data_IF_678681658340
#
_entry.id   IF_678681658340
#
_cell.length_a   1.000
_cell.length_b   1.000
_cell.length_c   1.000
_cell.angle_alpha   90.00
_cell.angle_beta   90.00
_cell.angle_gamma   90.00
#
_symmetry.space_group_name_H-M   'P 1'
#
loop_
_entity.id
_entity.type
_entity.pdbx_description
1 polymer ?
#
# COMPACT_ATOMS: atom_id res chain seq x y z
N UNK A 1 11.33 -29.41 8.28
CA UNK A 1 10.78 -29.63 9.96
C UNK A 1 10.12 -28.55 10.58
N UNK A 2 9.40 -29.76 11.32
CA UNK A 2 8.09 -29.32 11.98
C UNK A 2 8.09 -28.72 13.50
N UNK A 3 7.97 -27.35 13.11
CA UNK A 3 7.42 -26.66 15.15
C UNK A 3 6.43 -26.61 15.62
N UNK A 4 6.59 -26.70 16.92
CA UNK A 4 5.72 -26.97 18.01
C UNK A 4 4.82 -25.93 18.36
N UNK A 5 3.60 -26.40 19.08
CA UNK A 5 3.29 -25.53 19.72
C UNK A 5 3.54 -24.23 21.05
N UNK A 6 3.81 -23.28 21.01
CA UNK A 6 4.50 -22.47 21.84
C UNK A 6 5.99 -22.28 21.48
N UNK A 7 6.37 -22.77 21.08
CA UNK A 7 7.96 -22.52 20.31
C UNK A 7 7.80 -21.08 19.60
N UNK A 8 9.11 -20.54 19.87
CA UNK A 8 9.38 -19.30 19.64
C UNK A 8 10.15 -19.30 17.88
N UNK A 9 9.80 -18.82 17.32
CA UNK A 9 9.92 -18.21 15.75
C UNK A 9 10.43 -17.50 15.38
N UNK A 10 10.79 -17.63 13.85
CA UNK A 10 10.97 -15.70 13.03
C UNK A 10 10.07 -16.00 12.10
N UNK A 11 9.25 -15.33 11.57
CA UNK A 11 8.19 -15.40 10.94
C UNK A 11 8.10 -14.32 9.89
N UNK A 12 8.13 -14.45 8.65
CA UNK A 12 8.74 -13.06 7.42
C UNK A 12 6.80 -12.43 7.85
N UNK A 13 7.01 -10.72 7.19
CA UNK A 13 5.85 -10.19 7.20
C UNK A 13 6.54 -8.77 6.77
N UNK A 14 5.54 -8.66 5.18
CA UNK A 14 6.39 -7.01 4.69
C UNK A 14 7.32 -7.60 4.32
N UNK A 15 8.01 -8.19 4.33
CA UNK A 15 10.03 -8.37 3.93
C UNK A 15 10.72 -8.50 4.55
N UNK A 16 10.47 -8.05 6.14
CA UNK A 16 11.40 -8.40 7.14
C UNK A 16 10.47 -9.37 8.08
N UNK A 17 11.69 -10.04 8.95
CA UNK A 17 11.17 -10.72 9.77
C UNK A 17 11.31 -10.55 11.45
N UNK A 18 10.31 -11.07 11.95
CA UNK A 18 9.93 -10.55 13.18
C UNK A 18 9.84 -12.10 13.92
N UNK A 19 9.89 -12.10 15.67
CA UNK A 19 9.78 -12.83 16.43
C UNK A 19 8.31 -13.01 16.82
N UNK A 20 7.62 -14.78 16.19
CA UNK A 20 6.58 -14.28 16.32
C UNK A 20 6.68 -15.73 17.50
N UNK A 21 5.29 -16.11 18.35
CA UNK A 21 5.18 -17.72 18.87
C UNK A 21 3.57 -18.33 18.11
N UNK A 22 4.02 -19.68 18.06
CA UNK A 22 3.08 -20.58 17.62
C UNK A 22 2.20 -20.87 18.57
N UNK A 23 1.26 -20.60 18.33
CA UNK A 23 -0.17 -20.50 19.08
C UNK A 23 -1.20 -21.80 18.86
N UNK A 24 -0.97 -22.11 17.24
CA UNK A 24 -1.50 -23.68 17.12
C UNK A 24 -1.31 -24.09 15.61
N UNK A 25 -1.27 -24.97 15.89
CA UNK A 25 -0.34 -26.38 14.36
C UNK A 25 -1.55 -27.21 14.09
N UNK A 26 -1.89 -26.92 12.75
CA UNK A 26 -3.08 -27.47 11.87
C UNK A 26 -2.65 -28.34 10.66
N UNK A 27 -2.79 -29.50 9.78
CA UNK A 27 -2.51 -30.03 8.82
C UNK A 27 -3.34 -29.64 7.83
N UNK A 28 -3.14 -29.27 6.65
CA UNK A 28 -4.21 -29.30 5.68
C UNK A 28 -3.58 -29.52 4.19
N UNK A 29 -4.48 -30.49 3.82
CA UNK A 29 -3.58 -31.17 2.74
C UNK A 29 -2.42 -31.88 3.06
N UNK A 30 -2.11 -32.34 3.41
CA UNK A 30 -0.19 -33.00 3.88
C UNK A 30 0.47 -31.94 4.13
N UNK A 31 0.16 -30.89 4.24
CA UNK A 31 1.13 -29.88 4.85
C UNK A 31 0.80 -28.38 6.14
N UNK A 32 1.90 -28.63 6.65
CA UNK A 32 1.67 -28.49 8.30
C UNK A 32 1.14 -26.52 8.29
N UNK A 33 0.38 -26.06 8.68
CA UNK A 33 -0.22 -24.46 9.25
C UNK A 33 -0.09 -24.20 10.11
N UNK A 34 0.76 -23.33 10.44
CA UNK A 34 0.83 -22.80 11.91
C UNK A 34 0.64 -21.16 12.31
N UNK A 35 -0.55 -21.01 13.23
CA UNK A 35 -1.45 -19.86 13.86
C UNK A 35 -0.26 -19.29 14.52
N UNK A 36 0.26 -17.90 14.09
CA UNK A 36 1.45 -17.66 15.31
C UNK A 36 1.11 -16.23 15.33
N UNK A 37 1.54 -15.45 16.31
CA UNK A 37 1.26 -14.35 17.34
C UNK A 37 2.75 -13.51 17.24
N UNK A 38 3.12 -12.45 16.45
CA UNK A 38 3.97 -11.54 16.66
C UNK A 38 4.38 -11.17 18.03
N UNK A 39 5.42 -11.17 18.29
CA UNK A 39 6.02 -10.74 19.80
C UNK A 39 5.81 -9.29 20.19
N UNK A 40 5.79 -8.62 20.58
CA UNK A 40 4.88 -7.44 21.08
C UNK A 40 3.69 -6.56 20.13
N UNK A 41 3.16 -7.32 19.02
CA UNK A 41 2.11 -6.63 18.31
C UNK A 41 0.60 -7.03 18.82
N UNK A 42 -0.10 -6.74 18.07
CA UNK A 42 -2.05 -6.68 18.93
C UNK A 42 -2.17 -8.38 18.27
N UNK A 43 -3.04 -8.87 18.98
CA UNK A 43 -3.65 -10.24 18.43
C UNK A 43 -4.25 -10.14 16.96
N UNK A 44 -4.62 -8.97 16.53
CA UNK A 44 -5.30 -8.69 15.47
C UNK A 44 -4.27 -9.20 14.24
N UNK A 45 -3.12 -9.12 14.36
CA UNK A 45 -1.83 -9.51 13.26
C UNK A 45 -2.30 -11.36 13.52
N UNK A 46 -2.53 -11.69 14.34
CA UNK A 46 -2.59 -13.21 14.14
C UNK A 46 -3.06 -13.97 13.45
N UNK A 47 -2.13 -14.45 12.62
CA UNK A 47 -2.16 -15.19 10.78
C UNK A 47 -1.77 -16.80 10.70
N UNK A 48 -2.27 -17.29 10.18
CA UNK A 48 -2.10 -18.57 9.80
C UNK A 48 -0.95 -18.59 8.56
N UNK A 49 -0.03 -19.09 8.95
CA UNK A 49 1.30 -19.17 8.03
C UNK A 49 1.72 -20.60 7.75
N UNK A 50 2.32 -20.88 6.54
CA UNK A 50 2.88 -22.13 6.16
C UNK A 50 4.34 -22.24 6.56
N UNK A 51 4.98 -23.21 6.26
CA UNK A 51 6.35 -23.59 6.86
C UNK A 51 7.66 -22.94 6.32
N UNK A 52 7.20 -22.30 5.17
CA UNK A 52 8.22 -21.81 4.08
C UNK A 52 8.21 -20.58 4.97
N UNK A 53 7.29 -20.10 5.48
CA UNK A 53 7.35 -18.73 5.81
C UNK A 53 8.01 -18.10 7.65
N UNK A 54 8.50 -19.49 7.75
CA UNK A 54 8.60 -19.54 9.30
C UNK A 54 9.87 -20.43 9.57
N UNK A 55 10.80 -19.17 10.29
CA UNK A 55 12.47 -19.57 10.00
C UNK A 55 12.46 -20.02 11.48
N UNK A 56 13.67 -21.51 12.07
CA UNK A 56 13.83 -21.50 13.57
C UNK A 56 14.78 -19.92 14.01
N UNK A 57 14.70 -20.28 15.32
CA UNK A 57 15.22 -19.29 15.91
C UNK A 57 16.43 -19.58 16.35
N UNK A 58 17.40 -19.74 15.08
CA UNK A 58 19.19 -20.15 15.58
C UNK A 58 19.54 -18.68 15.20
N UNK A 59 20.89 -18.82 15.68
CA UNK A 59 22.00 -17.43 15.46
C UNK A 59 21.86 -17.13 14.05
N UNK A 60 22.10 -17.88 12.61
CA UNK A 60 22.19 -17.19 11.81
C UNK A 60 21.36 -16.30 11.03
N UNK A 61 19.77 -17.22 11.34
CA UNK A 61 18.20 -16.32 11.24
C UNK A 61 18.11 -15.16 11.92
N UNK A 62 18.78 -15.03 13.48
CA UNK A 62 18.43 -13.75 13.84
C UNK A 62 19.79 -12.90 13.18
N UNK A 63 21.12 -13.07 13.15
CA UNK A 63 21.29 -12.53 12.17
C UNK A 63 20.63 -11.81 11.00
N UNK A 64 20.55 -12.70 10.15
CA UNK A 64 19.30 -12.49 9.01
C UNK A 64 17.89 -10.88 9.39
N UNK A 65 17.81 -11.67 10.70
CA UNK A 65 16.78 -10.30 11.30
C UNK A 65 17.21 -9.08 11.36
N UNK A 66 18.53 -9.19 11.79
CA UNK A 66 19.20 -7.73 12.36
C UNK A 66 19.54 -7.05 11.29
N UNK A 67 20.24 -7.48 10.27
CA UNK A 67 20.06 -7.43 8.70
C UNK A 67 19.36 -7.06 8.12
N UNK A 68 18.46 -7.16 7.93
CA UNK A 68 17.46 -6.88 7.02
C UNK A 68 16.75 -5.61 8.14
N UNK A 69 16.72 -5.70 9.03
CA UNK A 69 16.23 -4.78 10.21
C UNK A 69 17.06 -3.20 9.90
N UNK A 70 18.44 -3.76 9.84
CA UNK A 70 19.51 -2.23 9.71
C UNK A 70 20.11 -1.95 8.22
N UNK A 71 19.62 -2.78 7.54
CA UNK A 71 19.38 -2.14 5.83
C UNK A 71 17.94 -1.30 5.89
N UNK A 72 16.69 -1.60 6.36
CA UNK A 72 15.75 -0.87 6.32
C UNK A 72 16.27 0.17 7.17
N UNK A 73 16.40 0.58 8.39
CA UNK A 73 16.94 1.70 8.91
C UNK A 73 18.04 2.55 8.01
N UNK A 74 18.84 1.88 7.67
CA UNK A 74 20.03 2.96 6.69
C UNK A 74 19.33 3.31 5.27
N UNK A 75 18.35 2.63 4.33
CA UNK A 75 17.83 3.14 3.44
C UNK A 75 17.02 4.80 4.01
N UNK A 76 16.22 4.26 5.81
CA UNK A 76 15.24 5.21 5.98
C UNK A 76 16.35 6.60 6.58
N UNK A 77 17.74 6.45 6.76
CA UNK A 77 18.81 6.89 7.03
C UNK A 77 18.81 7.94 6.13
N UNK A 78 19.45 7.13 5.16
CA UNK A 78 20.07 7.81 3.38
C UNK A 78 19.07 8.81 3.02
N UNK A 79 17.79 8.65 3.39
CA UNK A 79 16.68 9.06 2.35
C UNK A 79 16.97 10.62 3.51
N UNK A 80 16.92 10.11 4.10
CA UNK A 80 16.86 11.54 5.78
C UNK A 80 17.64 12.40 5.88
N UNK A 81 19.19 11.78 4.89
CA UNK A 81 20.05 13.00 4.90
C UNK A 81 20.12 13.50 3.50
N UNK A 82 19.41 12.82 2.54
CA UNK A 82 19.00 13.13 1.34
C UNK A 82 18.15 14.43 0.90
N UNK A 83 17.66 14.90 1.92
CA UNK A 83 16.53 16.25 2.34
C UNK A 83 17.21 16.74 2.04
N UNK A 84 18.47 17.19 2.72
CA UNK A 84 19.13 18.72 3.38
C UNK A 84 20.05 18.68 1.68
N UNK A 85 20.80 18.44 0.77
CA UNK A 85 21.47 18.53 -0.17
C UNK A 85 21.60 19.09 -1.40
N UNK A 86 20.14 17.89 -2.39
CA UNK A 86 20.08 18.34 -3.44
C UNK A 86 19.17 18.37 -4.49
N UNK A 87 18.17 19.79 -4.50
CA UNK A 87 17.15 19.72 -5.46
C UNK A 87 18.70 19.62 -6.65
N UNK A 88 17.98 18.93 -7.72
CA UNK A 88 19.07 18.44 -8.93
C UNK A 88 19.72 17.23 -9.11
N UNK A 89 18.80 16.11 -9.10
CA UNK A 89 19.02 14.99 -10.34
C UNK A 89 17.19 14.08 -10.04
N UNK A 90 17.13 13.90 -11.70
CA UNK A 90 16.22 12.92 -11.90
C UNK A 90 15.77 11.88 -10.77
N UNK A 91 15.11 11.65 -10.13
CA UNK A 91 14.62 9.88 -9.30
C UNK A 91 13.51 9.50 -10.62
N UNK A 92 14.40 8.13 -11.45
CA UNK A 92 13.36 7.86 -12.06
C UNK A 92 13.93 6.29 -11.27
N UNK A 93 12.66 5.91 -10.44
CA UNK A 93 12.73 4.83 -9.38
C UNK A 93 12.45 3.61 -9.98
N UNK A 94 13.95 3.14 -9.96
CA UNK A 94 14.12 1.53 -10.50
C UNK A 94 14.51 0.76 -8.96
N UNK A 95 13.33 0.23 -8.96
CA UNK A 95 13.26 -0.87 -7.36
C UNK A 95 13.57 -2.38 -8.08
N UNK A 96 14.22 -2.76 -8.13
CA UNK A 96 14.60 -4.09 -8.88
C UNK A 96 15.14 -4.54 -7.58
N UNK A 97 14.22 -6.10 -7.29
CA UNK A 97 14.04 -7.04 -6.46
C UNK A 97 14.56 -7.83 -7.73
N UNK A 98 16.11 -7.94 -7.78
CA UNK A 98 16.51 -9.21 -8.32
C UNK A 98 16.48 -10.83 -8.01
N UNK A 99 15.42 -11.40 -8.01
CA UNK A 99 15.46 -12.38 -8.63
C UNK A 99 14.14 -13.28 -8.86
N UNK A 100 13.96 -13.87 -10.07
CA UNK A 100 13.20 -14.88 -10.85
C UNK A 100 11.92 -14.01 -10.74
N UNK A 101 11.76 -13.53 -12.46
CA UNK A 101 10.85 -13.51 -13.38
C UNK A 101 10.67 -11.98 -13.54
N UNK A 102 11.45 -11.65 -15.05
CA UNK A 102 11.53 -10.81 -15.70
C UNK A 102 10.60 -10.05 -16.18
N UNK A 103 9.22 -9.23 -15.38
CA UNK A 103 8.72 -8.34 -15.52
C UNK A 103 8.60 -6.98 -14.47
N UNK A 104 9.73 -6.13 -15.60
CA UNK A 104 9.96 -4.93 -14.92
C UNK A 104 8.57 -4.05 -15.33
N UNK A 105 7.99 -3.75 -13.96
CA UNK A 105 6.86 -3.22 -14.04
C UNK A 105 6.95 -1.90 -13.03
N UNK A 106 8.06 -1.11 -13.77
CA UNK A 106 7.83 0.24 -12.98
C UNK A 106 6.68 0.90 -14.03
N UNK A 107 5.55 1.49 -13.41
CA UNK A 107 4.95 2.41 -13.51
C UNK A 107 5.35 3.73 -12.71
N UNK A 108 5.83 5.55 -13.43
CA UNK A 108 6.30 6.22 -12.89
C UNK A 108 5.14 6.71 -12.44
N UNK A 109 5.34 7.20 -10.93
CA UNK A 109 4.19 7.80 -10.12
C UNK A 109 4.51 9.70 -10.56
N UNK A 110 3.46 10.56 -10.94
CA UNK A 110 4.21 12.07 -11.05
C UNK A 110 4.03 12.50 -9.93
N UNK A 111 4.84 13.55 -9.80
CA UNK A 111 5.67 14.26 -8.95
C UNK A 111 4.96 14.80 -7.83
N UNK A 112 3.63 15.42 -8.05
CA UNK A 112 2.47 15.78 -7.58
C UNK A 112 1.47 14.89 -6.88
N UNK A 113 1.65 13.62 -7.65
CA UNK A 113 1.01 12.18 -6.60
C UNK A 113 2.51 11.85 -5.63
N UNK A 114 3.08 12.39 -6.15
CA UNK A 114 4.84 11.53 -4.86
C UNK A 114 4.28 12.74 -3.57
N UNK A 115 4.48 14.20 -4.24
CA UNK A 115 4.09 14.83 -3.03
C UNK A 115 2.98 15.40 -1.82
N UNK A 116 1.45 14.82 -2.86
CA UNK A 116 0.67 14.43 -2.16
C UNK A 116 0.77 12.79 -0.92
N UNK A 117 1.69 11.73 -1.49
CA UNK A 117 2.11 10.91 -0.24
C UNK A 117 2.80 11.21 0.95
N UNK A 118 3.76 12.24 0.51
CA UNK A 118 4.41 12.24 1.69
C UNK A 118 3.97 13.21 2.99
N UNK A 119 3.21 14.12 2.52
CA UNK A 119 1.94 15.03 2.61
C UNK A 119 1.01 14.17 3.93
N UNK A 120 0.18 12.94 3.02
CA UNK A 120 -0.64 12.27 3.58
C UNK A 120 0.73 11.60 4.74
N UNK A 121 1.38 11.10 4.80
CA UNK A 121 2.00 10.46 5.84
C UNK A 121 2.41 11.52 6.65
N UNK A 122 2.83 12.57 6.34
CA UNK A 122 3.49 13.00 7.47
C UNK A 122 1.94 13.82 8.63
N UNK A 123 0.45 13.82 7.83
CA UNK A 123 -0.36 14.05 8.57
C UNK A 123 -1.15 13.11 9.95
N UNK A 124 -1.16 11.45 9.27
CA UNK A 124 -1.07 10.39 9.72
C UNK A 124 0.11 10.31 10.90
N UNK A 125 1.51 10.82 10.50
CA UNK A 125 2.28 10.56 11.81
C UNK A 125 1.98 11.82 12.87
N UNK A 126 1.53 13.12 12.33
CA UNK A 126 1.13 13.97 13.71
C UNK A 126 0.09 13.87 14.22
N UNK A 127 -0.56 12.19 14.03
CA UNK A 127 -1.90 11.34 14.06
C UNK A 127 -3.42 11.47 13.99
N UNK A 128 -3.32 12.54 12.54
CA UNK A 128 -4.56 12.55 11.89
C UNK A 128 -4.93 11.71 10.98
N UNK A 129 -6.30 11.45 11.03
CA UNK A 129 -7.05 10.32 10.41
C UNK A 129 -7.67 10.81 8.83
N UNK A 130 -7.61 10.33 7.60
CA UNK A 130 -8.48 10.52 6.66
C UNK A 130 -9.62 10.30 6.65
N UNK A 131 -10.36 11.60 6.09
CA UNK A 131 -11.76 11.98 6.33
C UNK A 131 -12.47 10.73 5.63
N UNK A 132 -13.84 10.53 5.92
CA UNK A 132 -14.80 9.58 4.81
C UNK A 132 -15.62 10.95 4.46
N UNK A 133 -16.01 10.91 3.02
CA UNK A 133 -16.83 11.45 2.55
C UNK A 133 -16.33 12.60 2.03
N UNK A 134 -15.64 12.81 1.81
CA UNK A 134 -15.14 13.93 1.66
C UNK A 134 -14.65 13.87 0.06
N UNK A 135 -14.69 15.60 -0.76
CA UNK A 135 -14.42 15.33 -1.90
C UNK A 135 -15.76 14.56 -2.52
N UNK A 136 -14.91 14.28 -4.06
CA UNK A 136 -16.05 12.65 -5.06
C UNK A 136 -15.23 11.72 -4.40
N UNK A 137 -16.26 10.99 -4.33
CA UNK A 137 -15.91 9.11 -4.15
C UNK A 137 -15.14 8.99 -5.09
N UNK A 138 -14.71 7.72 -4.66
CA UNK A 138 -13.78 6.94 -5.62
C UNK A 138 -14.57 6.52 -6.67
N UNK A 139 -15.77 6.10 -6.72
CA UNK A 139 -16.89 5.99 -7.77
C UNK A 139 -17.03 6.78 -8.83
N UNK A 140 -17.27 7.94 -8.45
CA UNK A 140 -17.53 9.32 -9.24
C UNK A 140 -16.25 9.98 -9.60
N UNK A 141 -14.90 9.67 -9.34
CA UNK A 141 -13.30 9.93 -9.79
C UNK A 141 -13.26 9.08 -10.92
N UNK A 142 -13.71 7.65 -11.02
CA UNK A 142 -13.35 6.85 -12.11
C UNK A 142 -14.48 6.63 -12.82
N UNK A 143 -15.89 7.07 -12.70
CA UNK A 143 -16.34 7.80 -13.40
C UNK A 143 -16.57 9.04 -13.85
N UNK A 144 -15.75 9.73 -13.62
CA UNK A 144 -15.15 10.81 -14.54
C UNK A 144 -14.20 10.84 -15.15
N UNK A 145 -13.14 9.74 -14.88
CA UNK A 145 -11.78 9.55 -15.95
C UNK A 145 -12.58 8.59 -17.09
N UNK A 146 -13.40 7.46 -17.12
CA UNK A 146 -13.90 6.74 -17.64
C UNK A 146 -14.89 7.77 -18.72
N UNK A 147 -15.60 9.08 -18.57
CA UNK A 147 -16.21 9.78 -19.20
C UNK A 147 -15.08 10.76 -20.01
N UNK A 148 -13.89 11.29 -19.61
CA UNK A 148 -13.01 11.94 -20.27
C UNK A 148 -12.40 11.26 -21.34
N UNK A 149 -12.31 9.78 -21.36
CA UNK A 149 -11.97 8.88 -22.19
C UNK A 149 -13.18 8.66 -23.16
N UNK A 150 -14.25 8.21 -23.01
CA UNK A 150 -15.08 8.21 -23.52
C UNK A 150 -15.49 8.75 -25.12
N UNK A 151 -15.07 9.89 -25.08
CA UNK A 151 -15.31 11.30 -25.97
C UNK A 151 -14.54 10.87 -27.19
N UNK A 152 -13.54 10.27 -27.15
CA UNK A 152 -12.22 9.62 -28.31
C UNK A 152 -12.93 8.30 -28.01
N UNK A 153 -12.98 7.75 -27.92
CA UNK A 153 -13.02 6.01 -27.96
C UNK A 153 -14.67 5.55 -28.77
N UNK A 154 -14.09 4.67 -29.91
CA UNK A 154 -14.88 3.66 -30.21
C UNK A 154 -15.86 2.84 -29.25
N UNK A 155 -17.12 2.28 -29.77
CA UNK A 155 -18.41 1.62 -28.67
C UNK A 155 -17.42 0.00 -27.97
N UNK A 156 -16.54 -0.20 -28.93
CA UNK A 156 -15.66 -1.51 -28.16
C UNK A 156 -14.94 -1.37 -27.38
N UNK A 157 -14.04 0.19 -27.70
CA UNK A 157 -12.97 0.55 -26.50
C UNK A 157 -13.49 0.73 -24.96
N UNK A 158 -14.92 1.71 -25.48
CA UNK A 158 -15.11 2.24 -24.60
C UNK A 158 -15.99 0.68 -23.67
N UNK A 159 -16.21 -0.35 -24.18
CA UNK A 159 -16.86 -1.17 -23.24
C UNK A 159 -15.85 -1.82 -22.49
N UNK A 160 -14.44 -1.52 -23.36
CA UNK A 160 -13.03 -2.18 -22.09
C UNK A 160 -12.88 -1.36 -21.36
N UNK A 161 -12.88 0.17 -21.25
CA UNK A 161 -12.64 0.66 -20.69
C UNK A 161 -13.59 0.76 -19.32
N UNK A 162 -14.27 0.18 -19.36
CA UNK A 162 -15.94 0.59 -18.72
C UNK A 162 -15.51 -1.16 -17.98
N UNK A 163 -14.68 -2.21 -18.21
CA UNK A 163 -14.42 -3.28 -17.66
C UNK A 163 -13.37 -2.88 -16.88
N UNK A 164 -12.02 -2.52 -17.41
CA UNK A 164 -10.97 -1.46 -16.55
C UNK A 164 -11.37 -0.76 -15.29
N UNK A 165 -12.73 -0.33 -15.47
CA UNK A 165 -13.25 0.50 -14.47
C UNK A 165 -13.70 -0.09 -12.89
N UNK A 166 -14.64 -0.99 -13.50
CA UNK A 166 -15.06 -1.87 -12.75
C UNK A 166 -14.16 -3.19 -12.25
N UNK A 167 -13.00 -3.64 -12.95
CA UNK A 167 -11.96 -4.19 -12.10
C UNK A 167 -11.25 -2.92 -10.99
N UNK A 168 -11.41 -2.04 -11.63
CA UNK A 168 -9.92 -1.08 -10.98
C UNK A 168 -11.33 -0.66 -9.32
N UNK A 169 -12.25 -0.76 -9.62
CA UNK A 169 -13.01 -0.16 -8.10
C UNK A 169 -13.35 -1.73 -7.17
N UNK A 170 -13.98 -2.76 -8.06
CA UNK A 170 -13.88 -3.66 -7.05
C UNK A 170 -11.97 -4.59 -6.70
N UNK A 171 -11.02 -3.98 -6.98
CA UNK A 171 -10.28 -4.56 -6.77
C UNK A 171 -9.77 -3.44 -5.50
N UNK A 172 -9.95 -1.93 -5.70
CA UNK A 172 -10.06 -1.11 -4.40
C UNK A 172 -10.60 -1.73 -2.83
N UNK A 173 -11.80 -1.87 -3.18
CA UNK A 173 -12.67 -2.09 -2.10
C UNK A 173 -11.81 -3.53 -1.27
N UNK A 174 -11.21 -4.67 -2.46
CA UNK A 174 -10.60 -5.43 -1.53
C UNK A 174 -9.74 -5.31 -0.95
N UNK A 175 -8.79 -4.38 -1.63
CA UNK A 175 -7.51 -4.34 -0.93
C UNK A 175 -7.31 -2.88 0.19
N UNK A 176 -8.33 -2.13 0.39
CA UNK A 176 -8.74 -0.99 1.06
C UNK A 176 -8.18 -1.32 2.53
N UNK A 177 -9.30 -2.38 3.02
CA UNK A 177 -8.56 -2.52 4.69
C UNK A 177 -7.20 -3.12 4.88
N UNK A 178 -6.67 -3.66 4.52
CA UNK A 178 -5.93 -4.64 4.06
C UNK A 178 -4.64 -3.86 3.76
N UNK A 179 -4.02 -2.98 3.03
CA UNK A 179 -3.30 -2.63 2.85
C UNK A 179 -2.94 -1.17 2.40
N UNK A 180 -4.40 -0.46 2.39
CA UNK A 180 -4.04 1.44 2.41
C UNK A 180 -4.86 2.07 3.18
N UNK A 181 -4.92 1.65 4.75
CA UNK A 181 -4.69 1.76 5.96
C UNK A 181 -3.41 1.84 6.54
N UNK A 182 -3.42 3.35 7.39
CA UNK A 182 -1.59 3.32 8.18
C UNK A 182 -2.60 2.19 9.40
N UNK A 183 -1.73 2.00 10.37
CA UNK A 183 -2.59 1.41 11.49
C UNK A 183 -2.95 2.18 12.58
N UNK A 184 -2.40 3.79 12.35
CA UNK A 184 -3.37 4.33 13.42
C UNK A 184 -4.45 5.12 12.93
N UNK A 185 -4.60 4.45 11.79
CA UNK A 185 -6.10 4.96 11.05
C UNK A 185 -6.99 3.84 11.22
N UNK A 186 -6.44 2.51 11.62
CA UNK A 186 -7.42 1.27 11.42
C UNK A 186 -9.00 1.49 12.28
N UNK A 187 -8.73 2.26 13.18
CA UNK A 187 -9.60 1.96 14.19
C UNK A 187 -10.95 3.38 13.89
N UNK A 188 -10.26 4.55 13.43
CA UNK A 188 -11.11 5.49 12.86
C UNK A 188 -11.93 5.17 11.79
N UNK A 189 -11.28 4.38 10.77
CA UNK A 189 -11.58 4.11 9.38
C UNK A 189 -12.53 2.77 9.40
N UNK A 190 -11.85 1.66 9.97
CA UNK A 190 -12.88 0.80 9.64
C UNK A 190 -14.14 0.11 10.40
N UNK A 191 -14.48 1.23 11.42
CA UNK A 191 -15.56 1.36 11.87
C UNK A 191 -16.95 1.98 11.40
N UNK A 192 -16.13 3.46 10.17
CA UNK A 192 -17.14 4.38 9.45
C UNK A 192 -17.07 4.01 8.12
N UNK A 193 -15.98 3.17 7.48
CA UNK A 193 -16.31 3.00 6.15
C UNK A 193 -16.42 1.46 5.86
N UNK A 194 -17.91 1.48 5.11
CA UNK A 194 -18.44 0.00 5.26
C UNK A 194 -18.47 -0.05 3.22
N UNK A 195 -18.75 1.20 2.32
CA UNK A 195 -18.07 0.79 0.75
C UNK A 195 -17.04 1.75 0.79
N UNK A 196 -15.49 1.34 0.95
CA UNK A 196 -14.49 2.08 0.71
C UNK A 196 -14.77 3.12 -1.22
N UNK A 197 -15.25 2.13 -1.84
CA UNK A 197 -15.34 2.90 -3.75
C UNK A 197 -16.28 4.39 -2.95
N UNK A 198 -17.29 4.35 -2.57
CA UNK A 198 -18.41 5.53 -2.25
C UNK A 198 -17.86 6.45 -1.23
N UNK A 199 -17.05 6.02 -0.28
CA UNK A 199 -16.74 6.33 1.54
C UNK A 199 -15.20 7.12 1.45
N UNK A 200 -14.60 6.60 1.15
CA UNK A 200 -12.91 6.96 1.15
C UNK A 200 -13.02 8.37 0.05
N UNK A 201 -12.49 9.44 0.87
CA UNK A 201 -11.48 9.79 -0.14
C UNK A 201 -10.67 9.85 -1.00
N UNK A 202 -10.06 10.72 -2.23
CA UNK A 202 -9.42 10.72 -3.06
C UNK A 202 -7.91 10.80 -2.48
N UNK A 203 -7.70 10.43 -1.52
CA UNK A 203 -6.01 10.42 -0.56
C UNK A 203 -6.19 8.87 -0.55
N UNK A 204 -7.19 7.92 -0.29
CA UNK A 204 -7.19 6.56 -0.13
C UNK A 204 -6.82 5.91 -1.35
N UNK A 205 -7.80 6.58 -2.49
CA UNK A 205 -7.02 5.81 -4.29
C UNK A 205 -5.40 6.52 -4.86
N UNK A 206 -5.71 7.62 -4.06
CA UNK A 206 -3.73 8.02 -4.08
C UNK A 206 -2.49 7.16 -3.61
N UNK A 207 -3.13 6.50 -2.53
CA UNK A 207 -2.07 5.56 -2.18
C UNK A 207 -2.24 3.90 -2.22
N UNK A 208 -3.18 3.95 -2.95
CA UNK A 208 -3.83 2.21 -4.19
C UNK A 208 -2.98 2.33 -5.03
N UNK A 209 -2.73 3.64 -6.16
CA UNK A 209 -2.47 3.53 -7.51
C UNK A 209 -0.52 3.71 -6.95
N UNK A 210 -0.43 4.17 -5.52
CA UNK A 210 1.43 3.86 -5.43
C UNK A 210 1.27 2.78 -5.20
N UNK A 211 1.13 1.93 -4.69
CA UNK A 211 0.96 0.10 -4.37
C UNK A 211 0.71 -0.65 -5.54
N UNK A 212 -0.04 -0.08 -6.50
CA UNK A 212 -0.78 -0.90 -7.93
C UNK A 212 -0.08 -1.90 -8.37
N UNK A 213 0.97 -1.53 -9.10
CA UNK A 213 2.87 -1.85 -8.99
C UNK A 213 2.50 -3.87 -8.61
N UNK A 214 2.45 -3.65 -7.03
CA UNK A 214 2.67 -4.50 -6.17
C UNK A 214 1.43 -5.51 -6.06
N UNK A 215 0.24 -4.81 -6.34
CA UNK A 215 -0.83 -5.69 -6.52
C UNK A 215 -0.94 -6.58 -8.06
N UNK A 216 -0.52 -5.70 -8.72
CA UNK A 216 -0.47 -6.08 -10.24
C UNK A 216 0.22 -7.15 -10.47
N UNK A 217 1.45 -7.55 -9.95
CA UNK A 217 2.62 -8.32 -10.06
C UNK A 217 2.37 -9.61 -10.79
N UNK A 218 1.48 -10.68 -9.90
CA UNK A 218 1.04 -12.00 -10.97
C UNK A 218 -0.12 -12.06 -12.04
N UNK A 219 -0.53 -11.00 -11.65
CA UNK A 219 -1.51 -10.52 -12.92
C UNK A 219 -0.54 -10.47 -13.87
N UNK A 220 0.25 -9.68 -14.27
CA UNK A 220 1.27 -9.62 -15.15
C UNK A 220 2.39 -10.45 -15.50
N UNK A 221 2.36 -11.70 -14.76
CA UNK A 221 2.95 -12.58 -14.98
C UNK A 221 2.41 -13.03 -16.65
N UNK A 222 1.18 -13.04 -16.98
CA UNK A 222 0.93 -13.13 -18.11
C UNK A 222 0.49 -12.09 -19.14
N UNK A 223 1.78 -12.01 -19.77
CA UNK A 223 2.05 -11.14 -20.97
C UNK A 223 0.93 -10.46 -21.91
N UNK A 224 -0.27 -11.17 -22.04
CA UNK A 224 -1.38 -10.49 -22.44
C UNK A 224 -1.91 -9.79 -21.58
N UNK A 225 -2.31 -9.88 -20.37
CA UNK A 225 -2.39 -9.00 -19.82
C UNK A 225 -2.06 -7.95 -19.13
N UNK A 226 -0.80 -7.96 -19.18
CA UNK A 226 0.32 -6.83 -19.32
C UNK A 226 -0.54 -6.09 -20.48
N UNK A 227 0.01 -6.30 -21.76
CA UNK A 227 -0.29 -5.55 -22.86
C UNK A 227 -1.70 -4.81 -22.72
N UNK A 228 -2.93 -5.17 -22.00
CA UNK A 228 -4.08 -4.86 -21.98
C UNK A 228 -4.37 -3.86 -21.38
N UNK A 229 -3.46 -4.04 -19.84
CA UNK A 229 -3.44 -3.03 -18.54
C UNK A 229 -2.24 -2.04 -18.81
N UNK A 230 -0.89 -2.04 -19.05
CA UNK A 230 -0.16 -0.88 -19.65
C UNK A 230 -0.64 0.39 -19.83
N UNK A 231 -1.31 0.61 -20.90
CA UNK A 231 -2.23 1.84 -21.34
C UNK A 231 -3.16 2.39 -20.15
N UNK A 232 -4.25 1.53 -20.20
CA UNK A 232 -5.21 2.32 -18.82
C UNK A 232 -4.95 2.78 -17.77
N UNK A 233 -3.76 1.94 -17.43
CA UNK A 233 -3.37 2.06 -15.84
C UNK A 233 -2.32 3.90 -15.86
N UNK A 234 -1.39 3.94 -16.97
CA UNK A 234 -0.81 4.85 -17.27
C UNK A 234 -1.10 6.24 -17.59
N UNK A 235 -2.62 6.00 -18.65
CA UNK A 235 -3.74 6.65 -19.07
C UNK A 235 -4.95 7.39 -17.58
N UNK A 236 -4.48 6.55 -16.45
CA UNK A 236 -4.97 6.38 -14.77
C UNK A 236 -4.36 7.40 -14.27
N UNK A 237 -3.41 6.83 -14.81
CA UNK A 237 -2.17 7.38 -13.56
C UNK A 237 -2.03 9.49 -14.26
N UNK A 238 -1.59 9.61 -15.28
CA UNK A 238 -1.44 10.57 -15.80
C UNK A 238 -2.83 11.64 -16.13
N UNK A 239 -4.12 11.15 -15.80
CA UNK A 239 -5.44 11.85 -15.35
C UNK A 239 -5.38 11.87 -14.31
N UNK A 240 -5.30 11.20 -13.35
CA UNK A 240 -5.42 11.32 -11.71
C UNK A 240 -4.20 12.42 -11.13
N UNK A 241 -3.04 12.94 -12.48
CA UNK A 241 -1.92 13.59 -11.71
C UNK A 241 -2.63 15.28 -12.34
N UNK A 242 -2.91 15.04 -14.01
CA UNK A 242 -4.11 16.13 -13.89
C UNK A 242 -5.23 17.30 -13.26
N UNK A 243 -6.00 16.22 -12.78
CA UNK A 243 -7.15 15.97 -11.68
C UNK A 243 -6.47 16.84 -10.44
N UNK A 244 -5.55 16.38 -9.88
CA UNK A 244 -5.16 16.71 -8.60
C UNK A 244 -4.58 18.10 -8.57
N UNK A 245 -4.15 18.20 -9.79
CA UNK A 245 -3.68 19.69 -9.95
C UNK A 245 -4.28 20.94 -10.02
N UNK A 246 -5.71 20.55 -11.44
CA UNK A 246 -6.72 21.17 -11.02
C UNK A 246 -7.38 21.57 -9.76
N UNK A 247 -7.47 20.87 -9.08
CA UNK A 247 -8.33 20.47 -7.79
C UNK A 247 -7.42 21.49 -6.70
N UNK A 248 -5.87 21.67 -7.19
CA UNK A 248 -5.21 22.34 -6.00
C UNK A 248 -4.93 21.51 -4.87
N UNK A 249 -4.99 19.96 -4.68
CA UNK A 249 -5.68 18.41 -4.13
C UNK A 249 -4.31 18.82 -2.92
N UNK A 250 -2.88 18.98 -3.11
CA UNK A 250 -2.27 19.26 -2.10
C UNK A 250 -2.14 20.28 -1.22
N UNK A 251 -2.37 21.47 -1.93
CA UNK A 251 -2.83 22.76 -0.78
C UNK A 251 -3.48 22.45 0.06
N UNK A 252 -5.18 21.78 -0.70
CA UNK A 252 -6.05 21.98 0.73
C UNK A 252 -6.18 20.41 1.22
N UNK A 253 -5.17 19.57 1.20
CA UNK A 253 -5.15 18.12 1.62
C UNK A 253 -5.35 18.19 2.84
N UNK A 254 -5.08 19.16 3.86
CA UNK A 254 -5.74 19.37 5.36
C UNK A 254 -7.16 19.18 5.20
N UNK A 255 -8.15 19.71 4.45
CA UNK A 255 -9.25 19.65 4.79
C UNK A 255 -9.72 18.00 4.52
N UNK A 256 -8.48 17.18 3.80
CA UNK A 256 -9.07 15.78 3.78
C UNK A 256 -9.11 15.09 5.04
N UNK A 257 -8.43 16.03 6.18
CA UNK A 257 -7.93 14.60 7.09
C UNK A 257 -8.80 15.25 8.68
N UNK A 258 -8.70 14.31 9.73
CA UNK A 258 -9.49 15.02 11.06
C UNK A 258 -8.49 16.27 11.78
N UNK A 259 -8.88 16.95 12.49
CA UNK A 259 -7.71 17.98 13.63
C UNK A 259 -7.26 16.51 14.38
N UNK A 260 -5.84 16.90 14.41
CA UNK A 260 -4.64 16.39 14.98
C UNK A 260 -5.32 16.03 17.17
N UNK A 261 -5.49 14.60 17.13
CA UNK A 261 -5.40 14.45 18.55
C UNK A 261 -4.78 15.42 19.80
N UNK A 262 -5.71 16.08 20.93
CA UNK A 262 -5.19 17.19 21.31
C UNK A 262 -4.09 16.82 22.24
N UNK A 263 -3.42 15.63 22.78
CA UNK A 263 -2.10 15.13 22.98
C UNK A 263 -1.09 15.25 22.34
N UNK A 264 -1.19 15.52 21.11
CA UNK A 264 -0.10 16.02 20.12
C UNK A 264 0.33 17.56 20.15
N UNK A 265 -0.65 18.50 20.66
CA UNK A 265 -0.48 19.93 21.10
C UNK A 265 0.87 20.53 22.35
N UNK A 266 0.59 19.09 22.86
CA UNK A 266 1.42 19.29 24.26
C UNK A 266 3.05 19.04 23.96
N UNK A 267 3.10 17.76 23.29
CA UNK A 267 4.38 17.50 22.45
C UNK A 267 5.43 18.62 21.95
N UNK A 268 4.66 19.95 21.56
CA UNK A 268 5.36 20.53 20.86
C UNK A 268 5.78 21.81 21.57
N UNK A 269 5.32 22.18 22.92
CA UNK A 269 5.56 22.88 24.24
C UNK A 269 6.32 22.62 25.18
N UNK A 270 7.38 21.45 24.53
CA UNK A 270 8.20 21.18 25.84
C UNK A 270 9.49 20.75 24.62
#
# INVERSE_FOLDING_TARGET
MSFAKGERVLSFHDGLLYEAKILHVKEKKNEPLYHIHYVGWSKYWDTWTSESEILKKNKENVEKMENLMAECKETERIEKSKVSRSRKRKLSISLTDKEEIGIELTFELPDNIIDILQHDKLLVEDGCSSKCNVGPSIAEFMNAFRTSKSKSLCEFENSKMEEFEKGILAYFDVVYGKFLLYPTEKDYNCSKIRSPRDQCSVIHFIRFLSKLHSFLHDLFKNPANQQMLKEPIASLLSWTSERVEESNLLVEIKQYFTEPPVKTQLKKIT
#
